data_IF_517775756023
#
_entry.id   IF_517775756023
#
_cell.length_a   1.000
_cell.length_b   1.000
_cell.length_c   1.000
_cell.angle_alpha   90.00
_cell.angle_beta   90.00
_cell.angle_gamma   90.00
#
_symmetry.space_group_name_H-M   'P 1'
#
loop_
_entity.id
_entity.type
_entity.pdbx_description
1 polymer ?
#
# COMPACT_ATOMS: atom_id res chain seq x y z
N UNK A 1 -13.07 -39.09 18.69
CA UNK A 1 -13.47 -39.11 17.19
C UNK A 1 -12.62 -39.03 16.12
N UNK A 2 -13.17 -38.94 15.01
CA UNK A 2 -11.78 -39.69 13.67
C UNK A 2 -11.90 -38.28 13.12
N UNK A 3 -11.21 -37.97 12.06
CA UNK A 3 -11.21 -36.75 11.09
C UNK A 3 -12.54 -36.44 10.10
N UNK A 4 -13.00 -37.85 9.58
CA UNK A 4 -13.95 -37.74 8.85
C UNK A 4 -15.10 -37.37 9.80
N UNK A 5 -15.40 -37.63 11.17
CA UNK A 5 -16.67 -37.28 11.75
C UNK A 5 -16.36 -35.54 12.44
N UNK A 6 -14.94 -34.94 12.57
CA UNK A 6 -14.78 -33.40 13.12
C UNK A 6 -14.81 -33.25 12.06
N UNK A 7 -14.95 -33.42 10.44
CA UNK A 7 -14.99 -32.16 9.35
C UNK A 7 -16.08 -32.21 9.59
N UNK A 8 -17.05 -33.06 9.34
CA UNK A 8 -18.67 -33.02 9.60
C UNK A 8 -19.31 -32.07 10.55
N UNK A 9 -18.20 -32.40 11.87
CA UNK A 9 -19.12 -31.56 12.67
C UNK A 9 -18.88 -29.96 13.27
N UNK A 10 -17.66 -29.77 12.28
CA UNK A 10 -16.86 -28.52 12.18
C UNK A 10 -17.29 -27.79 10.99
N UNK A 11 -17.88 -28.66 10.15
CA UNK A 11 -18.31 -27.74 9.01
C UNK A 11 -16.99 -27.58 7.86
N UNK A 12 -15.70 -28.43 8.14
CA UNK A 12 -15.13 -28.48 7.02
C UNK A 12 -14.16 -29.37 6.52
N UNK A 13 -13.37 -28.97 5.89
CA UNK A 13 -12.83 -30.31 5.04
C UNK A 13 -11.93 -31.25 5.52
N UNK A 14 -12.17 -32.22 5.41
CA UNK A 14 -10.76 -33.29 6.05
C UNK A 14 -9.28 -32.99 5.91
N UNK A 15 -9.08 -32.47 4.93
CA UNK A 15 -7.42 -32.15 4.87
C UNK A 15 -7.34 -30.64 5.97
N UNK A 16 -8.64 -29.76 6.22
CA UNK A 16 -8.39 -28.98 7.52
C UNK A 16 -8.24 -29.59 8.29
N UNK A 17 -8.96 -30.59 8.80
CA UNK A 17 -8.74 -31.47 9.96
C UNK A 17 -7.48 -31.69 10.46
N UNK A 18 -6.68 -32.44 9.57
CA UNK A 18 -5.87 -33.37 9.52
C UNK A 18 -4.43 -31.82 9.47
N UNK A 19 -4.35 -30.60 9.08
CA UNK A 19 -3.82 -29.40 9.56
C UNK A 19 -3.42 -28.99 10.47
N UNK A 20 -4.79 -29.07 11.25
CA UNK A 20 -5.08 -28.37 12.90
C UNK A 20 -4.83 -29.83 13.38
N UNK A 21 -4.77 -30.85 13.48
CA UNK A 21 -3.94 -31.84 14.25
C UNK A 21 -2.56 -32.02 13.93
N UNK A 22 -1.74 -31.73 13.14
CA UNK A 22 -0.61 -31.93 12.88
C UNK A 22 0.33 -30.09 13.22
N UNK A 23 -0.42 -29.26 13.10
CA UNK A 23 -0.33 -28.33 13.88
C UNK A 23 -0.08 -27.73 15.36
N UNK A 24 -0.41 -29.20 15.81
CA UNK A 24 -0.96 -28.67 17.85
C UNK A 24 -2.40 -28.13 17.81
N UNK A 25 -2.99 -27.43 16.73
CA UNK A 25 -4.16 -26.61 16.80
C UNK A 25 -5.63 -27.03 17.66
N UNK A 26 -5.52 -29.12 17.67
CA UNK A 26 -6.40 -29.19 18.70
C UNK A 26 -6.35 -30.34 19.94
N UNK A 27 -6.44 -29.73 20.97
CA UNK A 27 -6.39 -30.42 21.96
C UNK A 27 -6.61 -31.76 21.95
N UNK A 28 -5.24 -32.34 22.87
CA UNK A 28 -5.43 -33.71 23.13
C UNK A 28 -5.56 -34.36 21.54
N UNK A 29 -5.10 -33.88 20.61
CA UNK A 29 -4.94 -34.92 19.39
C UNK A 29 -3.98 -35.37 19.01
N UNK A 30 -3.91 -36.66 18.49
CA UNK A 30 -2.44 -37.77 18.85
C UNK A 30 -2.82 -38.60 16.93
N UNK A 31 -1.81 -38.94 16.86
CA UNK A 31 -1.60 -39.42 15.77
C UNK A 31 -1.25 -41.25 16.05
N UNK A 32 -2.43 -42.31 15.64
CA UNK A 32 -1.81 -43.52 15.65
C UNK A 32 -2.29 -44.19 14.63
N UNK A 33 -0.82 -44.80 13.99
CA UNK A 33 -0.52 -45.08 13.26
C UNK A 33 -0.65 -44.10 11.52
N UNK A 34 -1.40 -44.04 10.78
CA UNK A 34 -1.66 -43.22 9.82
C UNK A 34 -2.68 -42.46 10.34
N UNK A 35 -3.59 -42.63 11.34
CA UNK A 35 -4.79 -42.02 11.53
C UNK A 35 -4.70 -40.95 12.92
N UNK A 36 -5.55 -39.71 12.78
CA UNK A 36 -5.33 -38.69 13.39
C UNK A 36 -6.73 -39.68 14.70
N UNK A 37 -6.46 -39.22 15.92
CA UNK A 37 -7.65 -40.11 16.97
C UNK A 37 -8.31 -38.16 18.01
N UNK A 38 -9.02 -37.59 18.08
CA UNK A 38 -9.51 -36.33 17.84
C UNK A 38 -10.35 -36.72 19.12
N UNK A 39 -10.06 -36.16 20.90
CA UNK A 39 -10.81 -36.26 21.88
C UNK A 39 -12.21 -36.00 21.09
N UNK A 40 -13.26 -36.93 22.10
CA UNK A 40 -14.84 -36.87 21.78
C UNK A 40 -15.49 -35.21 23.00
N UNK A 41 -15.74 -34.08 22.02
CA UNK A 41 -15.81 -33.04 22.66
C UNK A 41 -14.66 -31.79 22.29
N UNK A 42 -13.73 -32.14 21.66
CA UNK A 42 -12.68 -31.30 21.23
C UNK A 42 -13.49 -30.29 20.16
N UNK A 43 -13.56 -28.76 20.47
CA UNK A 43 -13.81 -27.76 20.04
C UNK A 43 -13.14 -27.37 18.63
N UNK A 44 -13.49 -26.92 17.42
CA UNK A 44 -13.00 -26.46 16.30
C UNK A 44 -12.56 -25.39 16.98
N UNK A 45 -10.65 -25.19 16.52
CA UNK A 45 -10.16 -24.04 16.91
C UNK A 45 -10.65 -22.64 16.07
N UNK A 46 -10.49 -21.49 16.61
CA UNK A 46 -10.53 -20.20 16.15
C UNK A 46 -10.17 -20.52 14.42
N UNK A 47 -10.57 -19.58 13.41
CA UNK A 47 -10.02 -19.02 12.39
C UNK A 47 -9.14 -18.02 12.60
N UNK A 48 -7.58 -18.37 12.68
CA UNK A 48 -6.75 -17.42 13.07
C UNK A 48 -6.65 -16.16 12.08
N UNK A 49 -7.07 -16.59 10.54
CA UNK A 49 -7.75 -15.65 9.75
C UNK A 49 -8.59 -14.22 10.39
N UNK A 50 -9.61 -14.50 10.97
CA UNK A 50 -10.96 -13.94 11.61
C UNK A 50 -9.62 -13.18 12.74
N UNK A 51 -9.34 -13.71 13.96
CA UNK A 51 -7.89 -12.85 14.77
C UNK A 51 -7.33 -11.97 14.48
N UNK A 52 -6.59 -12.38 12.83
CA UNK A 52 -5.26 -11.70 12.61
C UNK A 52 -6.17 -10.33 11.87
N UNK A 53 -7.38 -10.35 11.22
CA UNK A 53 -8.15 -9.18 10.55
C UNK A 53 -8.60 -8.32 11.99
N UNK A 54 -9.50 -9.02 12.69
CA UNK A 54 -9.91 -8.24 13.44
C UNK A 54 -8.69 -7.33 14.77
N UNK A 55 -7.80 -8.00 14.83
CA UNK A 55 -6.37 -7.67 15.71
C UNK A 55 -5.68 -6.61 14.82
N UNK A 56 -5.25 -6.54 13.42
CA UNK A 56 -5.45 -5.97 12.52
C UNK A 56 -5.78 -4.33 12.68
N UNK A 57 -7.33 -4.32 12.80
CA UNK A 57 -8.22 -3.05 12.52
C UNK A 57 -8.24 -2.75 13.80
N UNK A 58 -7.83 -3.56 15.48
CA UNK A 58 -7.69 -3.00 16.26
C UNK A 58 -6.39 -2.25 16.57
N UNK A 59 -5.56 -2.64 15.53
CA UNK A 59 -4.46 -1.97 15.78
C UNK A 59 -4.24 -0.29 15.21
N UNK A 60 -4.63 -0.53 13.58
CA UNK A 60 -4.92 1.16 12.86
C UNK A 60 -5.79 1.95 13.72
N UNK A 61 -6.80 1.24 14.39
CA UNK A 61 -7.59 2.43 15.43
C UNK A 61 -6.87 2.85 16.80
N UNK A 62 -5.78 2.04 16.91
CA UNK A 62 -5.08 2.29 18.21
C UNK A 62 -4.02 2.93 17.36
N UNK A 63 -3.35 3.39 16.91
CA UNK A 63 -2.59 4.11 15.60
C UNK A 63 -3.48 4.86 15.37
N UNK A 64 -4.50 5.45 14.82
CA UNK A 64 -5.34 6.85 14.59
C UNK A 64 -5.48 7.67 15.49
N UNK A 65 -5.73 6.43 16.80
CA UNK A 65 -5.82 7.26 17.76
C UNK A 65 -4.73 8.17 18.38
N UNK A 66 -3.33 7.55 18.46
CA UNK A 66 -2.12 7.79 19.11
C UNK A 66 -1.82 9.20 17.79
N UNK A 67 -1.72 8.79 16.81
CA UNK A 67 -2.07 10.00 15.35
C UNK A 67 -2.70 11.28 15.82
N UNK A 68 -4.00 10.83 15.93
CA UNK A 68 -5.17 12.17 16.24
C UNK A 68 -4.93 12.94 17.95
N UNK A 69 -4.08 12.17 18.93
CA UNK A 69 -3.78 12.61 20.35
C UNK A 69 -2.70 14.04 20.10
N UNK A 70 -1.80 13.49 18.68
CA UNK A 70 -0.20 14.75 18.34
C UNK A 70 -1.50 15.75 17.61
N UNK A 71 -2.13 16.04 17.04
CA UNK A 71 -2.57 16.86 16.44
C UNK A 71 -3.32 18.10 17.19
N UNK A 72 -3.05 19.28 17.10
CA UNK A 72 -3.29 19.92 15.82
C UNK A 72 -1.22 19.78 15.33
N UNK A 73 -0.57 19.78 14.14
CA UNK A 73 0.82 19.48 13.80
C UNK A 73 0.88 20.81 13.63
N UNK A 74 1.92 21.29 13.97
CA UNK A 74 2.87 22.83 13.11
C UNK A 74 2.58 22.57 12.38
N UNK A 75 3.14 24.04 11.38
CA UNK A 75 3.34 24.49 9.93
C UNK A 75 4.38 24.06 9.62
N UNK A 76 5.53 23.59 10.33
CA UNK A 76 6.98 23.22 10.37
C UNK A 76 6.60 21.76 9.77
N UNK A 77 6.09 21.32 10.75
CA UNK A 77 5.62 20.01 10.73
C UNK A 77 4.97 18.95 9.71
N UNK A 78 3.73 20.00 9.33
CA UNK A 78 2.97 19.56 8.45
C UNK A 78 3.88 19.88 6.85
N UNK A 79 4.85 20.85 6.81
CA UNK A 79 5.87 21.08 5.77
C UNK A 79 7.02 19.63 5.32
N UNK A 80 7.62 19.67 6.82
CA UNK A 80 8.55 18.42 6.65
C UNK A 80 7.73 17.29 6.15
N UNK A 81 6.83 17.12 6.56
CA UNK A 81 5.91 15.46 5.91
C UNK A 81 5.61 15.73 4.34
N UNK A 82 5.29 16.81 3.96
CA UNK A 82 4.48 17.10 2.58
C UNK A 82 6.14 16.91 1.73
N UNK A 83 7.39 17.13 2.39
CA UNK A 83 8.42 17.26 1.67
C UNK A 83 9.27 15.88 1.43
N UNK A 84 8.83 14.93 2.66
CA UNK A 84 9.42 13.60 2.99
C UNK A 84 8.67 12.95 2.39
N UNK A 85 7.25 13.24 1.88
CA UNK A 85 6.38 12.12 1.38
C UNK A 85 6.48 12.56 -0.19
N UNK A 86 6.87 13.66 -0.74
CA UNK A 86 7.23 13.91 -2.00
C UNK A 86 7.91 13.49 -2.57
N UNK A 87 8.76 13.33 -1.59
CA UNK A 87 10.47 12.82 -2.15
C UNK A 87 10.12 10.90 -2.60
N UNK A 88 9.70 10.62 -1.43
CA UNK A 88 9.36 9.03 -2.07
C UNK A 88 8.47 8.92 -2.59
N UNK A 89 7.19 9.91 -2.91
CA UNK A 89 6.15 9.07 -3.71
C UNK A 89 7.02 9.44 -5.00
N UNK A 90 7.36 10.80 -5.57
CA UNK A 90 8.20 11.37 -6.87
C UNK A 90 9.20 9.97 -7.17
N UNK A 91 9.73 9.35 -6.26
CA UNK A 91 10.61 8.15 -6.70
C UNK A 91 10.55 7.09 -6.74
N UNK A 92 9.05 6.17 -6.22
CA UNK A 92 8.33 5.24 -6.58
C UNK A 92 7.36 5.71 -7.76
N UNK A 93 7.28 6.26 -7.73
CA UNK A 93 6.31 5.97 -9.17
C UNK A 93 6.95 6.45 -10.55
N UNK A 94 7.99 7.22 -10.50
CA UNK A 94 8.75 7.49 -11.11
C UNK A 94 9.67 5.68 -11.47
N UNK A 95 10.02 4.89 -11.00
CA UNK A 95 10.90 4.08 -10.91
C UNK A 95 9.79 2.89 -11.19
N UNK A 96 8.48 2.92 -10.95
CA UNK A 96 7.84 1.94 -12.16
C UNK A 96 7.59 2.28 -13.10
N UNK A 97 7.67 3.49 -13.64
CA UNK A 97 7.86 4.02 -15.45
C UNK A 97 8.87 3.57 -15.44
N UNK A 98 10.12 3.01 -14.83
CA UNK A 98 11.84 2.73 -15.78
C UNK A 98 12.38 3.77 -15.31
N UNK A 99 12.34 5.22 -14.58
CA UNK A 99 13.06 6.25 -14.25
C UNK A 99 14.54 5.64 -13.57
N UNK A 100 15.59 6.24 -13.67
CA UNK A 100 16.76 5.41 -13.24
C UNK A 100 17.21 6.12 -12.16
N UNK A 101 16.84 7.18 -11.58
CA UNK A 101 17.25 7.81 -10.59
C UNK A 101 17.11 7.14 -8.94
N UNK A 102 18.08 7.16 -8.19
CA UNK A 102 17.88 6.77 -6.35
C UNK A 102 17.19 7.62 -5.77
N UNK A 103 16.54 6.97 -4.53
CA UNK A 103 15.62 7.84 -3.74
C UNK A 103 16.08 9.22 -3.49
N UNK A 104 17.79 9.40 -3.45
CA UNK A 104 18.99 10.13 -2.87
C UNK A 104 18.97 11.06 -3.47
N UNK A 105 19.38 10.65 -5.36
CA UNK A 105 19.49 11.47 -6.92
C UNK A 105 18.13 12.17 -7.19
N UNK A 106 16.28 11.46 -6.78
CA UNK A 106 15.53 12.13 -6.84
C UNK A 106 15.54 13.38 -5.81
N UNK A 107 16.28 13.18 -4.33
CA UNK A 107 15.94 14.32 -3.69
C UNK A 107 17.07 15.29 -3.92
N UNK A 108 18.16 15.04 -4.46
CA UNK A 108 18.77 16.12 -5.47
C UNK A 108 18.32 16.62 -6.28
N UNK A 109 17.74 15.83 -7.38
CA UNK A 109 17.03 16.63 -8.64
C UNK A 109 16.14 17.80 -7.98
N UNK A 110 14.86 17.06 -7.45
CA UNK A 110 14.05 17.73 -6.52
C UNK A 110 14.22 19.28 -6.41
N UNK A 111 15.23 19.67 -5.36
CA UNK A 111 16.20 20.95 -4.81
C UNK A 111 16.81 21.18 -6.19
N UNK A 112 16.68 20.99 -7.21
CA UNK A 112 17.28 21.83 -8.55
C UNK A 112 18.97 21.33 -8.63
N UNK A 113 19.39 20.15 -8.67
CA UNK A 113 20.81 19.85 -8.86
C UNK A 113 20.43 18.95 -9.81
N UNK A 114 21.56 18.80 -10.81
CA UNK A 114 21.82 17.52 -11.90
C UNK A 114 22.36 16.41 -11.48
N UNK A 115 21.89 15.40 -11.91
CA UNK A 115 23.10 14.20 -11.51
C UNK A 115 23.34 13.48 -12.62
N UNK A 116 25.06 13.57 -12.87
CA UNK A 116 26.05 13.09 -13.88
C UNK A 116 25.57 11.91 -14.60
N UNK A 117 25.65 11.27 -15.43
CA UNK A 117 25.25 10.17 -16.24
C UNK A 117 23.66 9.90 -16.31
N UNK A 118 23.35 10.47 -16.09
CA UNK A 118 21.98 10.39 -15.96
C UNK A 118 20.69 10.97 -16.97
N UNK A 119 19.55 10.06 -17.43
CA UNK A 119 19.34 10.90 -18.96
C UNK A 119 18.25 12.02 -18.43
N UNK A 120 18.29 12.79 -19.09
CA UNK A 120 17.63 14.22 -18.90
C UNK A 120 16.32 14.03 -18.76
N UNK A 121 15.91 13.11 -19.77
CA UNK A 121 14.17 12.88 -19.35
C UNK A 121 13.97 12.43 -17.90
N UNK A 122 14.71 11.67 -16.90
CA UNK A 122 14.18 11.11 -15.67
C UNK A 122 14.27 12.55 -14.63
N UNK A 123 14.96 13.53 -14.94
CA UNK A 123 15.18 14.31 -14.17
C UNK A 123 14.27 15.22 -14.82
N UNK A 124 13.24 15.37 -15.69
CA UNK A 124 12.33 16.33 -16.01
C UNK A 124 10.82 15.46 -15.90
N UNK A 125 11.53 14.21 -15.78
CA UNK A 125 9.48 13.20 -15.39
C UNK A 125 9.89 13.89 -13.13
N UNK A 126 10.84 13.72 -12.69
CA UNK A 126 10.79 14.05 -11.42
C UNK A 126 10.61 15.23 -11.28
N UNK A 127 10.75 16.42 -11.67
CA UNK A 127 10.28 17.78 -11.83
C UNK A 127 8.62 17.68 -11.68
N UNK A 128 8.37 17.47 -13.52
CA UNK A 128 6.81 17.09 -13.36
C UNK A 128 6.08 16.65 -12.49
N UNK A 129 6.32 15.84 -11.55
CA UNK A 129 5.81 14.93 -10.47
C UNK A 129 5.76 15.86 -9.41
N UNK A 130 7.02 16.43 -9.16
CA UNK A 130 7.08 17.74 -7.94
C UNK A 130 6.02 18.55 -8.46
N UNK A 131 6.10 19.13 -9.64
CA UNK A 131 5.21 20.14 -9.68
C UNK A 131 3.65 19.79 -9.93
N UNK A 132 3.23 19.08 -10.09
CA UNK A 132 1.82 18.04 -10.20
C UNK A 132 1.47 17.62 -8.90
N UNK A 133 2.30 17.16 -7.67
CA UNK A 133 2.07 17.20 -6.19
C UNK A 133 1.50 18.70 -5.68
N UNK A 134 2.54 19.36 -5.55
CA UNK A 134 2.10 20.87 -5.37
C UNK A 134 0.68 21.72 -5.83
N UNK A 135 0.36 20.91 -7.39
CA UNK A 135 -0.87 21.60 -7.57
C UNK A 135 -1.98 21.20 -7.43
N UNK A 136 -2.00 19.75 -7.27
CA UNK A 136 -2.77 18.94 -6.20
C UNK A 136 -2.94 19.27 -4.37
N UNK A 137 -1.91 19.92 -3.95
CA UNK A 137 -1.91 20.23 -2.64
C UNK A 137 -2.91 21.61 -2.71
N UNK A 138 -2.56 22.43 -3.57
CA UNK A 138 -2.92 23.95 -3.66
C UNK A 138 -4.78 23.52 -4.40
N UNK A 139 -4.93 22.75 -5.13
CA UNK A 139 -6.28 22.70 -5.21
C UNK A 139 -6.96 21.81 -4.20
N UNK A 140 -6.36 21.15 -2.96
CA UNK A 140 -7.14 20.68 -1.94
C UNK A 140 -7.33 21.32 -0.95
N UNK A 141 -6.10 22.73 -1.00
CA UNK A 141 -6.43 23.81 -0.29
C UNK A 141 -7.50 25.04 -0.28
N UNK A 142 -7.39 24.82 -2.26
CA UNK A 142 -8.72 25.59 -2.03
C UNK A 142 -10.31 24.81 -2.15
N UNK A 143 -10.13 23.67 -2.30
CA UNK A 143 -11.50 22.48 -1.83
C UNK A 143 -11.84 22.45 -3.51
N UNK A 144 -11.10 23.38 -4.62
CA UNK A 144 -11.55 22.67 -6.07
C UNK A 144 -12.18 21.05 -6.20
N UNK A 145 -13.13 21.53 -7.34
CA UNK A 145 -13.79 19.78 -7.50
C UNK A 145 -12.88 19.50 -8.78
N UNK A 146 -13.09 17.95 -8.37
CA UNK A 146 -12.43 16.97 -9.44
C UNK A 146 -13.01 17.25 -10.64
N UNK A 147 -12.30 17.69 -11.78
CA UNK A 147 -13.12 17.81 -12.90
C UNK A 147 -12.10 17.15 -14.33
N UNK A 148 -12.27 17.07 -15.19
CA UNK A 148 -12.13 16.49 -16.68
C UNK A 148 -10.65 17.93 -16.88
N UNK A 149 -10.81 18.67 -16.68
CA UNK A 149 -10.00 19.60 -17.02
C UNK A 149 -8.82 19.67 -15.54
N UNK A 150 -9.15 19.53 -14.67
CA UNK A 150 -8.11 19.47 -13.51
C UNK A 150 -7.29 18.37 -13.64
N UNK A 151 -7.98 16.97 -14.26
CA UNK A 151 -7.16 15.37 -14.73
C UNK A 151 -6.27 15.58 -15.58
N UNK A 152 -6.28 16.53 -16.62
CA UNK A 152 -5.75 16.56 -17.99
C UNK A 152 -4.97 17.88 -17.39
N UNK A 153 -5.04 18.70 -16.63
CA UNK A 153 -3.91 19.77 -16.11
C UNK A 153 -2.81 18.61 -15.14
N UNK A 154 -2.76 17.94 -14.44
CA UNK A 154 -2.18 17.07 -13.56
C UNK A 154 -1.49 16.26 -14.57
N UNK A 155 -2.07 15.54 -15.49
CA UNK A 155 -1.90 14.98 -16.57
C UNK A 155 -0.62 15.50 -17.41
N UNK A 156 -0.53 16.76 -17.95
CA UNK A 156 0.30 17.49 -18.26
C UNK A 156 1.30 17.91 -17.51
N UNK A 157 0.99 18.34 -16.70
CA UNK A 157 2.55 17.95 -15.62
C UNK A 157 3.29 17.19 -15.35
N UNK A 158 2.72 15.95 -15.14
CA UNK A 158 3.30 14.63 -15.15
C UNK A 158 3.86 14.62 -16.24
N UNK A 159 3.95 14.80 -17.59
CA UNK A 159 4.35 14.21 -19.26
C UNK A 159 4.86 15.39 -19.32
N UNK A 160 5.48 16.50 -19.06
CA UNK A 160 6.06 17.52 -19.43
C UNK A 160 7.28 17.72 -20.02
N UNK A 161 7.74 16.20 -19.84
CA UNK A 161 8.91 15.84 -20.52
C UNK A 161 8.70 15.63 -21.44
N UNK A 162 7.44 15.13 -22.15
CA UNK A 162 6.48 14.27 -23.16
C UNK A 162 6.89 15.01 -24.38
N UNK A 163 7.32 15.06 -25.98
CA UNK A 163 6.42 15.98 -27.11
C UNK A 163 5.57 16.02 -27.12
N UNK A 164 4.90 17.56 -27.82
CA UNK A 164 3.86 17.73 -27.82
C UNK A 164 2.40 16.39 -28.29
N UNK A 165 3.46 16.16 -29.58
CA UNK A 165 2.44 15.13 -30.12
C UNK A 165 1.76 13.75 -29.07
N UNK A 166 2.49 13.30 -28.39
CA UNK A 166 2.20 12.59 -27.13
C UNK A 166 1.22 12.61 -26.62
N UNK A 167 1.12 14.16 -25.85
CA UNK A 167 0.18 14.89 -24.56
C UNK A 167 -1.00 14.76 -25.84
N UNK A 168 -1.09 15.13 -27.05
CA UNK A 168 -2.24 15.52 -27.56
C UNK A 168 -2.78 14.07 -27.90
N UNK A 169 -2.26 12.91 -28.00
CA UNK A 169 -2.79 11.72 -28.51
C UNK A 169 -3.59 11.28 -27.10
N UNK A 170 -3.04 11.46 -26.22
CA UNK A 170 -3.07 11.05 -24.74
C UNK A 170 -5.02 11.79 -24.11
N UNK A 171 -4.71 12.93 -24.63
CA UNK A 171 -5.52 13.53 -24.53
C UNK A 171 -7.43 13.64 -24.98
N UNK A 172 -6.86 13.13 -26.72
CA UNK A 172 -7.86 12.81 -27.64
C UNK A 172 -8.65 11.37 -27.32
N UNK A 173 -7.84 10.23 -26.82
CA UNK A 173 -8.43 9.30 -26.29
C UNK A 173 -9.24 8.98 -25.00
N UNK A 174 -9.98 9.53 -24.72
CA UNK A 174 -10.64 10.29 -23.70
C UNK A 174 -12.23 10.52 -23.75
#
# INVERSE_FOLDING_TARGET
MNVKEAAKLWGISERRVRVLCANGQIDGAFQYGKLWVIPDGAEKPADGRIKTKASLLELIDQKKKELDSRRPLTEGEVQRLYEDFMIEYTYNSNAIEGNTLTLRETDMVLRGLTIDKKPLKDHMEAVGHKEAFWYICDLVKEKAELSEYVIKQIHTLVLADKPLKQLLLATSSV
#
